data_IF_291799601561
#
_entry.id   IF_291799601561
#
_cell.length_a   1.000
_cell.length_b   1.000
_cell.length_c   1.000
_cell.angle_alpha   90.00
_cell.angle_beta   90.00
_cell.angle_gamma   90.00
#
_symmetry.space_group_name_H-M   'P 1'
#
loop_
_entity.id
_entity.type
_entity.pdbx_description
1 polymer ?
#
# COMPACT_ATOMS: atom_id res chain seq x y z
N UNK A 1 10.74 11.22 -13.86
CA UNK A 1 10.83 11.29 -12.30
C UNK A 1 10.53 10.02 -11.93
N UNK A 2 10.56 9.30 -10.74
CA UNK A 2 10.15 8.16 -10.25
C UNK A 2 9.19 8.60 -9.24
N UNK A 3 8.47 7.75 -8.76
CA UNK A 3 7.36 7.29 -7.71
C UNK A 3 8.33 7.91 -6.54
N UNK A 4 7.89 9.20 -5.84
CA UNK A 4 8.05 9.51 -4.09
C UNK A 4 7.30 8.25 -3.25
N UNK A 5 8.05 7.83 -1.92
CA UNK A 5 7.21 6.86 -0.91
C UNK A 5 6.09 7.26 -0.93
N UNK A 6 5.57 8.29 -1.10
CA UNK A 6 4.10 9.89 -0.35
C UNK A 6 3.47 9.16 -1.45
N UNK A 7 3.49 8.85 -3.13
CA UNK A 7 2.81 8.13 -4.19
C UNK A 7 2.45 6.90 -3.95
N UNK A 8 3.57 5.93 -3.20
CA UNK A 8 3.24 4.54 -2.81
C UNK A 8 2.57 4.72 -1.69
N UNK A 9 2.58 6.03 -1.16
CA UNK A 9 1.46 5.61 0.29
C UNK A 9 0.18 6.24 -0.42
N UNK A 10 -0.39 6.88 -0.91
CA UNK A 10 -1.08 7.21 -1.83
C UNK A 10 -1.86 6.46 -2.56
N UNK A 11 -1.30 5.55 -3.49
CA UNK A 11 -1.76 4.50 -4.01
C UNK A 11 -1.95 3.42 -3.60
N UNK A 12 -1.25 2.61 -2.19
CA UNK A 12 -1.55 1.94 -1.38
C UNK A 12 -2.74 2.09 -0.47
N UNK A 13 -3.09 3.28 -0.18
CA UNK A 13 -4.22 4.04 0.76
C UNK A 13 -5.77 3.35 0.08
N UNK A 14 -5.70 3.29 -1.42
CA UNK A 14 -6.88 2.64 -2.06
C UNK A 14 -7.64 1.43 -1.79
N UNK A 15 -6.60 0.53 -1.28
CA UNK A 15 -6.80 -0.59 -1.19
C UNK A 15 -7.83 -0.78 0.38
N UNK A 16 -7.99 0.34 0.88
CA UNK A 16 -9.02 0.15 2.13
C UNK A 16 -10.03 1.76 1.61
N UNK A 17 -10.23 1.81 0.68
CA UNK A 17 -11.19 2.57 0.40
C UNK A 17 -12.32 1.84 0.32
N UNK A 18 -13.81 1.83 0.51
CA UNK A 18 -14.99 0.89 0.13
C UNK A 18 -15.22 1.53 -1.63
N UNK A 19 -14.27 1.42 -2.26
CA UNK A 19 -14.90 1.38 -3.77
C UNK A 19 -14.03 -0.23 -4.40
N UNK A 20 -14.94 -0.82 -5.19
CA UNK A 20 -14.52 -2.13 -5.98
C UNK A 20 -13.30 -1.53 -6.75
N UNK A 21 -11.93 -1.43 -6.44
CA UNK A 21 -10.74 -1.42 -7.33
C UNK A 21 -11.14 -2.75 -9.12
N UNK A 22 -10.75 -2.36 -9.83
CA UNK A 22 -10.94 -2.89 -11.07
C UNK A 22 -9.32 -3.56 -12.11
N UNK A 23 -9.19 -3.97 -12.61
CA UNK A 23 -8.20 -4.20 -13.04
C UNK A 23 -6.68 -3.18 -13.72
N UNK A 24 -7.49 -1.72 -13.65
CA UNK A 24 -6.74 -0.81 -13.90
C UNK A 24 -6.79 0.03 -12.94
N UNK A 25 -7.08 0.15 -12.11
CA UNK A 25 -6.78 0.66 -10.90
C UNK A 25 -5.96 -0.08 -10.21
N UNK A 26 -5.62 -1.82 -10.22
CA UNK A 26 -4.57 -2.27 -10.14
C UNK A 26 -3.11 -2.34 -10.45
N UNK A 27 -3.61 -2.03 -12.03
CA UNK A 27 -2.24 -1.88 -12.60
C UNK A 27 -1.72 -0.43 -12.23
N UNK A 28 -2.44 0.41 -12.24
CA UNK A 28 -2.07 2.00 -11.86
C UNK A 28 -1.17 1.70 -10.54
N UNK A 29 -1.45 1.30 -9.39
CA UNK A 29 -0.96 0.94 -8.17
C UNK A 29 0.17 0.38 -8.46
N UNK A 30 0.42 -0.70 -9.39
CA UNK A 30 1.55 -1.57 -9.51
C UNK A 30 2.44 -0.68 -10.24
N UNK A 31 2.26 0.24 -11.53
CA UNK A 31 3.15 1.08 -12.08
C UNK A 31 3.60 2.20 -10.87
N UNK A 32 2.81 2.77 -9.93
CA UNK A 32 3.09 3.55 -9.04
C UNK A 32 4.50 2.95 -8.32
N UNK A 33 4.18 1.64 -8.11
CA UNK A 33 4.66 1.03 -7.17
C UNK A 33 6.32 0.54 -8.16
N UNK A 34 6.05 0.33 -8.96
CA UNK A 34 7.67 0.14 -10.20
C UNK A 34 8.54 1.08 -10.38
N UNK A 35 7.68 2.18 -10.15
CA UNK A 35 8.47 3.52 -10.42
C UNK A 35 9.10 4.03 -9.46
N UNK A 36 8.59 3.71 -8.00
CA UNK A 36 9.24 4.22 -7.44
C UNK A 36 10.86 3.29 -6.79
N UNK A 37 11.46 1.93 -8.43
CA UNK A 37 12.07 1.77 -7.79
C UNK A 37 12.80 0.71 -6.44
N UNK A 38 11.28 0.76 -5.64
CA UNK A 38 11.85 0.18 -3.98
C UNK A 38 11.16 -1.63 -4.33
N UNK A 39 12.80 -1.93 -3.40
CA UNK A 39 12.59 -4.21 -3.62
C UNK A 39 11.19 -4.24 -2.61
N UNK A 40 10.72 -5.38 -3.27
CA UNK A 40 9.47 -6.05 -3.03
C UNK A 40 9.12 -6.11 -1.03
N UNK A 41 10.21 -6.47 -0.50
CA UNK A 41 10.44 -6.41 0.50
C UNK A 41 9.85 -4.91 1.38
N UNK A 42 10.67 -3.89 0.86
CA UNK A 42 9.99 -2.49 1.01
C UNK A 42 8.70 -2.61 1.11
N UNK A 43 8.69 -2.48 -0.17
CA UNK A 43 7.47 -2.48 -0.61
C UNK A 43 6.01 -3.13 -0.01
N UNK A 44 6.48 -4.30 0.76
CA UNK A 44 5.60 -5.21 1.80
C UNK A 44 5.97 -4.67 3.19
N UNK A 45 6.87 -4.02 3.26
CA UNK A 45 6.66 -3.19 4.85
C UNK A 45 6.12 -2.05 4.52
N UNK A 46 6.42 -1.10 3.79
CA UNK A 46 5.39 0.12 4.22
C UNK A 46 3.54 -0.23 4.08
N UNK A 47 3.31 -1.17 2.96
CA UNK A 47 2.10 -2.16 3.03
C UNK A 47 1.52 -2.33 4.56
N UNK A 48 2.32 -2.85 5.25
CA UNK A 48 2.40 -3.76 6.49
C UNK A 48 1.87 -2.78 7.61
N UNK A 49 3.74 -1.97 7.67
CA UNK A 49 3.75 -1.38 8.73
C UNK A 49 3.54 0.13 8.49
N UNK A 50 3.35 0.51 7.45
CA UNK A 50 2.61 2.59 6.99
C UNK A 50 1.64 2.53 7.00
N UNK A 51 1.20 1.66 5.94
CA UNK A 51 -0.36 1.90 5.41
C UNK A 51 -1.29 1.80 6.46
N UNK A 52 -1.25 -0.16 6.53
CA UNK A 52 -2.36 -0.43 6.81
C UNK A 52 -2.70 0.10 8.35
N UNK A 53 -1.66 0.38 9.46
CA UNK A 53 -1.67 0.04 10.84
C UNK A 53 -2.74 1.49 10.94
N UNK A 54 -2.20 2.73 10.11
CA UNK A 54 -3.39 3.71 9.95
C UNK A 54 -4.49 3.80 9.70
N UNK A 55 -5.48 2.88 8.31
CA UNK A 55 -6.52 2.79 7.51
C UNK A 55 -7.03 1.36 7.47
N UNK A 56 -6.83 0.74 8.70
CA UNK A 56 -7.21 -1.13 8.65
C UNK A 56 -8.55 -0.43 9.76
N UNK A 57 -8.78 0.81 10.71
CA UNK A 57 -10.26 1.00 11.11
C UNK A 57 -10.95 1.59 9.86
N UNK A 58 -10.97 1.81 8.49
CA UNK A 58 -11.55 2.20 7.72
C UNK A 58 -12.65 1.48 7.56
N UNK A 59 -12.48 0.34 7.28
CA UNK A 59 -13.97 -0.72 6.97
C UNK A 59 -14.54 -1.07 8.68
N UNK A 60 -14.22 -0.32 9.53
CA UNK A 60 -15.16 -1.02 10.57
C UNK A 60 -15.83 0.35 11.12
N UNK A 61 -15.80 1.40 10.50
CA UNK A 61 -16.77 2.96 10.36
C UNK A 61 -17.66 3.04 8.98
N UNK A 62 -18.62 3.10 9.37
CA UNK A 62 -19.63 3.64 8.25
C UNK A 62 -19.07 4.67 7.71
N UNK A 63 -18.35 4.65 6.74
CA UNK A 63 -17.62 5.76 5.88
C UNK A 63 -18.43 6.25 4.91
N UNK A 64 -19.49 7.40 4.57
CA UNK A 64 -20.79 7.57 3.52
C UNK A 64 -19.33 7.30 2.02
N UNK A 65 -19.80 7.55 0.96
CA UNK A 65 -18.67 7.70 -0.53
C UNK A 65 -18.03 8.64 -0.38
N UNK A 66 -16.70 7.99 -0.15
CA UNK A 66 -15.02 8.59 0.18
C UNK A 66 -14.18 8.50 -1.26
N UNK A 67 -14.19 9.77 -1.60
CA UNK A 67 -13.56 9.95 -3.12
C UNK A 67 -12.01 9.82 -2.94
N UNK A 68 -11.30 9.25 -1.80
CA UNK A 68 -9.80 9.11 -1.65
C UNK A 68 -9.63 10.09 -0.16
N UNK A 69 -8.70 9.63 0.39
CA UNK A 69 -8.01 10.23 1.73
C UNK A 69 -7.11 11.58 1.30
N UNK A 70 -7.49 12.55 2.04
CA UNK A 70 -6.29 14.19 2.16
C UNK A 70 -4.91 13.64 2.23
N UNK A 71 -4.22 13.81 1.53
CA UNK A 71 -2.73 13.23 1.19
C UNK A 71 -1.56 13.66 2.25
N UNK A 72 -1.94 15.01 3.15
CA UNK A 72 -1.09 15.36 3.73
C UNK A 72 -1.40 14.48 5.17
N UNK A 73 -2.93 14.27 5.45
CA UNK A 73 -2.86 13.47 6.26
C UNK A 73 -2.61 12.00 6.54
N UNK A 74 -2.78 11.81 5.26
CA UNK A 74 -2.17 10.02 5.10
C UNK A 74 -0.70 10.20 5.04
N UNK A 75 0.23 11.28 4.65
CA UNK A 75 1.17 11.49 4.57
C UNK A 75 2.01 11.47 5.83
N UNK A 76 1.29 12.42 6.82
CA UNK A 76 1.93 12.68 8.22
C UNK A 76 1.66 11.14 9.20
N UNK A 77 0.74 10.91 8.90
CA UNK A 77 0.33 9.40 9.38
C UNK A 77 1.72 8.14 9.42
N UNK A 78 1.63 8.25 7.42
CA UNK A 78 2.37 7.11 7.57
C UNK A 78 4.15 7.35 7.80
N UNK A 79 4.49 8.94 7.67
CA UNK A 79 5.36 9.43 7.96
C UNK A 79 5.57 8.90 9.62
N UNK A 80 4.71 9.08 10.88
CA UNK A 80 5.06 8.89 12.11
C UNK A 80 5.12 6.98 12.22
N UNK A 81 4.14 6.32 11.29
CA UNK A 81 4.65 5.09 11.26
C UNK A 81 6.36 4.25 10.71
N UNK A 82 6.68 5.13 10.16
CA UNK A 82 7.88 4.64 9.22
C UNK A 82 8.98 5.32 10.43
N UNK A 83 8.57 5.92 11.06
CA UNK A 83 9.70 6.64 12.03
C UNK A 83 9.63 5.39 13.55
N UNK A 84 7.95 4.32 14.00
CA UNK A 84 8.20 3.82 14.40
C UNK A 84 8.21 2.90 14.25
N UNK A 85 9.02 2.20 12.31
CA UNK A 85 9.13 0.86 12.05
C UNK A 85 10.04 0.12 12.65
N UNK A 86 10.99 1.00 13.03
CA UNK A 86 11.76 0.02 13.92
C UNK A 86 11.89 0.07 15.63
N UNK A 87 10.65 0.32 16.02
CA UNK A 87 10.94 0.36 17.14
C UNK A 87 9.78 -1.28 17.56
N UNK A 88 10.31 -2.39 18.67
CA UNK A 88 10.09 -3.09 18.58
C UNK A 88 8.38 -3.35 19.16
N UNK A 89 7.89 -2.46 19.92
CA UNK A 89 6.27 -2.31 20.17
C UNK A 89 5.58 -2.47 18.81
N UNK A 90 6.05 -1.82 18.03
CA UNK A 90 5.08 -1.34 16.75
C UNK A 90 5.11 -2.44 16.11
N UNK A 91 6.67 -3.25 15.77
CA UNK A 91 6.93 -4.36 14.53
C UNK A 91 6.04 -5.38 15.06
N UNK A 92 5.75 -5.50 17.01
CA UNK A 92 4.81 -6.86 17.29
C UNK A 92 3.39 -6.40 17.47
N UNK A 93 2.95 -5.55 17.16
CA UNK A 93 1.81 -4.94 17.45
C UNK A 93 1.19 -5.04 15.74
N UNK A 94 1.85 -4.92 14.57
CA UNK A 94 2.18 -4.81 13.06
C UNK A 94 1.71 -6.57 13.25
N UNK A 95 2.37 -7.22 13.94
CA UNK A 95 2.63 -8.82 13.36
C UNK A 95 1.23 -9.39 13.93
N UNK A 96 0.61 -8.76 15.23
CA UNK A 96 -0.41 -9.46 15.64
C UNK A 96 -1.51 -8.75 15.02
N UNK A 97 -1.74 -7.68 15.09
CA UNK A 97 -2.66 -7.05 13.93
C UNK A 97 -2.56 -7.60 12.55
N UNK A 98 -1.87 -8.32 11.74
CA UNK A 98 -1.90 -8.13 10.74
C UNK A 98 -3.33 -8.64 10.01
N UNK A 99 -3.77 -9.76 10.30
CA UNK A 99 -5.04 -10.25 9.84
C UNK A 99 -6.38 -9.23 9.95
N UNK A 100 -6.62 -8.67 11.07
CA UNK A 100 -7.74 -7.68 11.04
C UNK A 100 -6.91 -6.36 10.46
N UNK A 101 -5.85 -6.17 10.11
CA UNK A 101 -5.23 -5.24 9.40
C UNK A 101 -5.30 -5.29 7.94
N UNK A 102 -5.50 -6.36 7.48
CA UNK A 102 -5.23 -6.49 6.13
C UNK A 102 -6.54 -7.19 5.50
N UNK A 103 -7.05 -8.09 6.32
CA UNK A 103 -8.63 -8.52 5.80
C UNK A 103 -9.45 -8.34 4.43
N UNK A 104 -9.54 -6.86 4.71
CA UNK A 104 -10.24 -6.63 3.07
C UNK A 104 -9.26 -5.98 2.36
N UNK A 105 -8.17 -5.59 2.34
CA UNK A 105 -6.94 -4.71 1.71
C UNK A 105 -6.50 -5.90 0.90
N UNK A 106 -6.34 -7.45 1.71
CA UNK A 106 -5.50 -8.60 1.01
C UNK A 106 -5.49 -9.26 -0.41
N UNK A 107 -6.84 -9.20 -0.88
CA UNK A 107 -6.90 -9.72 -2.22
C UNK A 107 -6.53 -8.51 -3.19
N UNK A 108 -7.45 -7.65 -3.16
CA UNK A 108 -6.51 -6.29 -3.93
C UNK A 108 -4.72 -6.09 -4.17
N UNK A 109 -4.06 -6.41 -2.75
CA UNK A 109 -2.79 -6.55 -2.52
C UNK A 109 -2.37 -7.59 -3.60
N UNK A 110 -2.92 -9.17 -3.58
CA UNK A 110 -2.31 -9.88 -4.34
C UNK A 110 -2.75 -9.48 -6.10
N UNK A 111 -3.41 -9.07 -6.03
CA UNK A 111 -3.67 -8.38 -7.87
C UNK A 111 -2.16 -7.66 -8.30
N UNK A 112 -2.53 -6.37 -6.95
CA UNK A 112 -1.52 -5.52 -7.23
C UNK A 112 0.26 -6.07 -7.50
N UNK A 113 0.28 -7.28 -6.64
CA UNK A 113 1.26 -7.96 -6.65
C UNK A 113 1.79 -9.15 -8.28
N UNK A 114 0.51 -9.34 -8.41
CA UNK A 114 0.61 -10.00 -9.96
C UNK A 114 1.04 -8.63 -10.83
N UNK A 115 -0.09 -7.76 -10.88
CA UNK A 115 0.54 -6.87 -12.01
C UNK A 115 2.28 -5.91 -11.69
N UNK A 116 2.41 -5.99 -10.61
CA UNK A 116 3.91 -5.52 -10.44
C UNK A 116 4.52 -6.72 -10.82
N UNK A 117 4.99 -8.07 -10.80
CA UNK A 117 5.71 -9.30 -11.71
C UNK A 117 5.77 -9.24 -12.90
N UNK A 118 4.49 -9.15 -13.57
CA UNK A 118 4.23 -8.65 -14.68
C UNK A 118 5.43 -7.43 -15.59
N UNK A 119 4.93 -6.66 -14.61
CA UNK A 119 6.07 -5.72 -15.23
C UNK A 119 7.11 -5.35 -14.74
N UNK A 120 7.80 -6.42 -14.11
CA UNK A 120 9.19 -6.52 -13.83
C UNK A 120 9.94 -7.60 -14.69
N UNK A 121 8.84 -8.56 -15.23
CA UNK A 121 9.03 -9.39 -16.61
C UNK A 121 9.73 -8.82 -17.67
N UNK A 122 8.60 -7.83 -18.05
CA UNK A 122 8.22 -7.01 -19.26
C UNK A 122 9.99 -5.93 -19.28
N UNK A 123 10.12 -5.65 -17.80
CA UNK A 123 11.72 -4.86 -17.89
C UNK A 123 12.77 -5.47 -18.38
N UNK A 124 12.77 -6.71 -17.46
CA UNK A 124 14.09 -8.11 -17.76
C UNK A 124 14.03 -8.17 -18.86
N UNK A 125 12.96 -8.71 -19.93
CA UNK A 125 12.76 -9.08 -21.25
C UNK A 125 13.13 -8.30 -22.45
N UNK A 126 12.81 -6.97 -22.27
CA UNK A 126 13.06 -5.56 -22.99
C UNK A 126 14.95 -5.29 -23.06
N UNK A 127 15.33 -5.92 -22.33
CA UNK A 127 17.04 -5.14 -21.77
C UNK A 127 17.71 -6.64 -22.16
N UNK A 128 17.14 -7.95 -22.52
CA UNK A 128 18.05 -8.67 -23.61
C UNK A 128 17.93 -8.73 -24.77
#
# INVERSE_FOLDING_TARGET
>A
MGASREDVWLSLSELWLDNQLDEHDHRHIADVLHASDLPLAELQAIYLQEVAPLLWGNHWVTAGVWSGFDPVWLSAGCRRNQQRRNRRWHRWRCRLLRKPMTYAAEPEWQQVLLCLRELQGEAQSTRR
#
